data_IF_119182292833
#
_entry.id   IF_119182292833
#
_cell.length_a   1.000
_cell.length_b   1.000
_cell.length_c   1.000
_cell.angle_alpha   90.00
_cell.angle_beta   90.00
_cell.angle_gamma   90.00
#
_symmetry.space_group_name_H-M   'P 1'
#
loop_
_entity.id
_entity.type
_entity.pdbx_description
1 polymer ?
#
# COMPACT_ATOMS: atom_id res chain seq x y z
N UNK A 1 44.88 -4.33 -18.39
CA UNK A 1 43.80 -4.90 -17.60
C UNK A 1 43.73 -4.94 -16.12
N UNK A 2 42.95 -4.87 -15.48
CA UNK A 2 41.99 -5.71 -15.35
C UNK A 2 40.84 -4.81 -14.30
N UNK A 3 40.05 -3.98 -15.12
CA UNK A 3 39.07 -3.68 -14.42
C UNK A 3 37.24 -4.21 -14.87
N UNK A 4 37.13 -5.11 -15.28
CA UNK A 4 35.98 -6.20 -15.83
C UNK A 4 35.54 -6.73 -14.75
N UNK A 5 36.34 -7.34 -13.17
CA UNK A 5 35.77 -8.51 -12.43
C UNK A 5 35.13 -7.84 -11.35
N UNK A 6 34.89 -6.38 -10.94
CA UNK A 6 34.40 -6.35 -9.82
C UNK A 6 33.08 -5.77 -9.76
N UNK A 7 32.84 -5.63 -10.27
CA UNK A 7 31.26 -5.20 -10.88
C UNK A 7 29.84 -6.17 -10.82
N UNK A 8 30.48 -7.46 -10.85
CA UNK A 8 29.78 -8.40 -10.63
C UNK A 8 29.10 -9.49 -9.40
N UNK A 9 30.19 -8.73 -8.17
CA UNK A 9 30.23 -8.79 -7.16
C UNK A 9 28.86 -8.21 -6.07
N UNK A 10 28.57 -6.61 -6.22
CA UNK A 10 28.43 -5.87 -5.51
C UNK A 10 26.83 -5.98 -5.88
N UNK A 11 25.95 -6.49 -7.10
CA UNK A 11 24.58 -6.74 -7.30
C UNK A 11 23.99 -8.13 -6.39
N UNK A 12 24.92 -8.46 -5.53
CA UNK A 12 23.91 -9.63 -5.00
C UNK A 12 23.63 -9.63 -3.70
N UNK A 13 23.77 -8.40 -3.21
CA UNK A 13 23.52 -8.11 -1.47
C UNK A 13 22.30 -7.19 -1.33
N UNK A 14 21.91 -7.23 -2.70
CA UNK A 14 20.33 -6.51 -2.47
C UNK A 14 19.05 -7.27 -2.72
N UNK A 15 19.49 -8.60 -2.66
CA UNK A 15 18.35 -9.74 -2.63
C UNK A 15 17.90 -10.27 -1.77
N UNK A 16 18.68 -9.75 -0.65
CA UNK A 16 18.08 -9.80 0.95
C UNK A 16 18.28 -8.85 1.75
N UNK A 17 18.32 -8.00 1.38
CA UNK A 17 17.73 -6.60 1.93
C UNK A 17 16.35 -6.57 2.66
N UNK A 18 16.40 -6.16 3.89
CA UNK A 18 15.35 -6.33 4.78
C UNK A 18 13.97 -5.39 4.17
N UNK A 19 14.53 -4.59 3.26
CA UNK A 19 13.30 -3.75 2.36
C UNK A 19 13.31 -4.59 1.58
N UNK A 20 14.22 -4.93 0.94
CA UNK A 20 13.31 -5.66 -0.87
C UNK A 20 12.28 -6.98 -0.12
N UNK A 21 12.57 -7.56 0.62
CA UNK A 21 11.82 -8.66 1.44
C UNK A 21 10.73 -7.98 1.63
N UNK A 22 9.89 -6.89 2.51
CA UNK A 22 9.19 -6.61 3.04
C UNK A 22 8.83 -5.62 2.13
N UNK A 23 9.48 -4.92 0.86
CA UNK A 23 8.59 -4.51 -0.57
C UNK A 23 7.32 -5.67 -1.08
N UNK A 24 8.50 -6.86 -1.09
CA UNK A 24 7.73 -7.73 -2.11
C UNK A 24 6.63 -8.46 -1.38
N UNK A 25 6.95 -8.24 0.09
CA UNK A 25 5.18 -9.11 0.37
C UNK A 25 4.43 -7.89 1.07
N UNK A 26 4.30 -6.56 0.90
CA UNK A 26 4.06 -5.80 1.02
C UNK A 26 2.97 -5.70 -0.71
N UNK A 27 3.62 -5.43 -2.16
CA UNK A 27 3.31 -6.01 -3.14
C UNK A 27 2.27 -6.97 -3.52
N UNK A 28 2.68 -8.40 -2.82
CA UNK A 28 1.68 -10.09 -2.91
C UNK A 28 0.37 -9.13 -2.26
N UNK A 29 0.64 -9.06 -0.92
CA UNK A 29 -0.90 -9.06 0.17
C UNK A 29 -1.49 -7.91 -0.89
N UNK A 30 -1.30 -6.75 -1.38
CA UNK A 30 -2.33 -6.06 -2.51
C UNK A 30 -2.57 -6.70 -3.32
N UNK A 31 -1.99 -7.35 -4.32
CA UNK A 31 -2.35 -7.55 -5.84
C UNK A 31 -3.08 -9.32 -5.23
N UNK A 32 -3.02 -9.84 -4.53
CA UNK A 32 -3.57 -11.04 -4.11
C UNK A 32 -4.93 -10.04 -3.76
N UNK A 33 -5.21 -9.17 -3.02
CA UNK A 33 -6.46 -8.54 -2.45
C UNK A 33 -7.12 -7.85 -3.53
N UNK A 34 -6.08 -7.08 -4.88
CA UNK A 34 -6.81 -7.02 -5.79
C UNK A 34 -7.48 -8.26 -7.04
N UNK A 35 -6.69 -9.05 -6.92
CA UNK A 35 -7.41 -10.39 -7.57
C UNK A 35 -8.83 -10.82 -6.91
N UNK A 36 -9.03 -11.03 -5.55
CA UNK A 36 -9.64 -11.23 -4.71
C UNK A 36 -11.18 -10.38 -5.16
N UNK A 37 -10.61 -8.91 -5.17
CA UNK A 37 -11.75 -8.18 -5.24
C UNK A 37 -12.48 -7.88 -7.06
N UNK A 38 -11.66 -8.20 -7.91
CA UNK A 38 -12.60 -8.54 -9.16
C UNK A 38 -12.80 -9.45 -9.55
N UNK A 39 -12.45 -10.60 -8.65
CA UNK A 39 -13.57 -11.77 -8.72
C UNK A 39 -14.86 -12.19 -8.22
N UNK A 40 -14.51 -11.25 -6.84
CA UNK A 40 -16.23 -11.27 -5.89
C UNK A 40 -16.77 -10.30 -5.62
N UNK A 41 -16.06 -8.68 -6.42
CA UNK A 41 -16.49 -7.66 -5.63
C UNK A 41 -16.24 -7.17 -4.03
N UNK A 42 -15.79 -7.96 -3.48
CA UNK A 42 -14.42 -7.92 -2.36
C UNK A 42 -13.53 -8.00 -1.92
N UNK A 43 -12.64 -7.41 -1.09
CA UNK A 43 -11.31 -7.47 -1.73
C UNK A 43 -10.90 -8.68 -0.15
N UNK A 44 -11.74 -9.13 0.28
CA UNK A 44 -11.67 -10.34 1.37
C UNK A 44 -12.11 -9.76 2.82
N UNK A 45 -11.96 -11.53 3.84
CA UNK A 45 -12.10 -10.98 5.09
C UNK A 45 -11.41 -9.93 5.77
N UNK A 46 -11.97 -9.07 6.95
CA UNK A 46 -11.37 -8.40 7.11
C UNK A 46 -11.32 -6.27 6.85
N UNK A 47 -11.54 -6.79 5.41
CA UNK A 47 -11.56 -5.19 4.30
C UNK A 47 -13.24 -4.58 4.78
N UNK A 48 -13.21 -3.60 5.68
CA UNK A 48 -14.73 -3.38 6.18
C UNK A 48 -15.48 -2.33 5.08
N UNK A 49 -16.51 -2.57 4.50
CA UNK A 49 -16.87 -1.13 3.49
C UNK A 49 -16.88 -0.09 3.83
N UNK A 50 -16.70 0.55 2.49
CA UNK A 50 -16.14 2.35 2.67
C UNK A 50 -17.90 2.82 2.98
N UNK A 51 -18.44 2.46 4.02
CA UNK A 51 -19.57 3.26 4.42
C UNK A 51 -19.89 4.34 4.83
N UNK A 52 -20.27 5.45 4.83
CA UNK A 52 -20.76 6.93 5.81
C UNK A 52 -21.24 5.64 7.04
N UNK A 53 -20.79 6.13 8.35
CA UNK A 53 -19.57 7.78 8.47
C UNK A 53 -18.56 7.02 9.06
N UNK A 54 -18.15 5.84 8.57
CA UNK A 54 -16.86 5.57 9.43
C UNK A 54 -16.02 5.80 8.44
N UNK A 55 -16.06 5.20 6.79
CA UNK A 55 -15.15 6.01 5.47
C UNK A 55 -13.93 5.02 6.01
N UNK A 56 -13.98 3.79 6.64
CA UNK A 56 -12.85 2.72 6.73
C UNK A 56 -12.01 2.42 5.39
N UNK A 57 -10.69 2.96 5.81
CA UNK A 57 -9.82 2.19 4.93
C UNK A 57 -8.50 1.75 5.64
N UNK A 58 -8.24 0.70 4.41
CA UNK A 58 -7.09 -0.43 4.69
C UNK A 58 -6.02 0.57 4.45
N UNK A 59 -5.01 0.75 5.48
CA UNK A 59 -3.65 1.42 5.13
C UNK A 59 -2.78 0.27 5.00
N UNK A 60 -2.16 0.33 3.48
CA UNK A 60 -0.89 -0.63 3.84
C UNK A 60 0.47 0.00 3.74
N UNK A 61 0.81 -0.80 4.88
CA UNK A 61 2.72 -0.14 5.51
C UNK A 61 3.14 -1.12 6.00
N UNK A 62 3.80 -1.08 7.22
CA UNK A 62 4.23 -2.46 7.71
C UNK A 62 3.54 -2.90 8.45
N UNK A 63 2.65 -2.78 8.66
CA UNK A 63 1.56 -3.71 8.98
C UNK A 63 0.16 -2.98 9.10
N UNK A 64 -0.85 -3.88 7.88
CA UNK A 64 -1.85 -3.66 7.34
C UNK A 64 -2.43 -3.24 8.25
N UNK A 65 -3.85 -2.46 8.39
CA UNK A 65 -4.83 -2.05 9.28
C UNK A 65 -5.82 -1.12 9.09
N UNK A 66 -6.86 -1.25 9.24
CA UNK A 66 -8.26 -0.45 9.33
C UNK A 66 -7.74 0.47 9.93
N UNK A 67 -8.06 1.76 9.34
CA UNK A 67 -8.00 3.14 9.84
C UNK A 67 -9.69 3.64 9.95
N UNK A 68 -10.00 4.00 10.88
CA UNK A 68 -11.89 4.75 10.26
C UNK A 68 -11.46 6.61 10.23
N UNK A 69 -11.60 6.89 8.79
CA UNK A 69 -11.60 8.24 8.65
C UNK A 69 -10.21 9.20 8.68
N UNK A 70 -8.92 8.89 8.47
CA UNK A 70 -7.64 9.07 8.45
C UNK A 70 -7.45 10.38 8.34
N UNK A 71 -8.24 11.14 7.29
CA UNK A 71 -8.07 12.26 6.74
C UNK A 71 -9.10 13.27 6.93
N UNK A 72 -10.23 13.48 7.52
CA UNK A 72 -11.07 13.84 8.00
C UNK A 72 -11.39 15.36 7.91
N UNK A 73 -10.21 15.79 8.64
CA UNK A 73 -9.85 16.99 8.41
C UNK A 73 -9.18 17.48 6.85
N UNK A 74 -8.63 16.83 6.42
CA UNK A 74 -7.73 17.52 5.08
C UNK A 74 -9.03 17.00 4.06
N UNK A 75 -10.05 16.32 4.12
CA UNK A 75 -11.29 16.37 3.61
C UNK A 75 -12.40 17.55 3.47
N UNK A 76 -12.39 17.84 4.86
CA UNK A 76 -13.24 19.19 5.13
C UNK A 76 -12.69 20.21 4.69
N UNK A 77 -11.37 20.60 5.21
CA UNK A 77 -10.83 21.77 4.41
C UNK A 77 -10.55 21.74 2.67
N UNK A 78 -10.73 21.02 2.30
CA UNK A 78 -10.82 20.76 0.43
C UNK A 78 -11.89 20.96 0.17
N UNK A 79 -13.56 20.68 0.51
CA UNK A 79 -14.36 20.91 0.58
C UNK A 79 -14.82 22.43 0.95
N UNK A 80 -14.12 23.23 1.82
CA UNK A 80 -14.29 24.51 1.89
C UNK A 80 -13.87 25.28 0.86
N UNK A 81 -12.49 24.84 0.02
CA UNK A 81 -11.98 26.10 -1.20
C UNK A 81 -12.72 25.23 -2.51
N UNK A 82 -13.60 24.26 -2.15
CA UNK A 82 -14.22 23.89 -3.55
C UNK A 82 -15.90 24.60 -3.64
N UNK A 83 -16.34 25.12 -2.94
CA UNK A 83 -17.61 25.64 -2.86
C UNK A 83 -17.51 27.57 -2.63
N UNK A 84 -16.38 27.49 -2.93
CA UNK A 84 -16.46 29.47 -3.44
C UNK A 84 -15.91 29.73 -4.52
N UNK A 85 -16.18 29.36 -5.60
CA UNK A 85 -15.96 29.52 -6.66
C UNK A 85 -17.61 29.64 -7.82
#
# INVERSE_FOLDING_TARGET
MTQRAAIRRALSSLIASPLSIWFSMMCDDRESRWVAFARTGTPGAGWPGCTEPDRAVMIFDRKSRVESDPAAAQRLARQEFDVAV
#
